data_IF_262304657410
#
_entry.id   IF_262304657410
#
_cell.length_a   1.000
_cell.length_b   1.000
_cell.length_c   1.000
_cell.angle_alpha   90.00
_cell.angle_beta   90.00
_cell.angle_gamma   90.00
#
_symmetry.space_group_name_H-M   'P 1'
#
loop_
_entity.id
_entity.type
_entity.pdbx_description
1 polymer ?
#
# COMPACT_ATOMS: atom_id res chain seq x y z
N UNK A 1 -3.30 8.37 11.61
CA UNK A 1 -3.83 6.62 10.95
C UNK A 1 -5.13 7.26 9.98
N UNK A 2 -4.88 6.68 8.80
CA UNK A 2 -5.91 6.92 7.84
C UNK A 2 -6.92 5.78 8.23
N UNK A 3 -8.26 6.03 8.07
CA UNK A 3 -9.41 4.96 7.87
C UNK A 3 -9.65 4.59 6.64
N UNK A 4 -9.57 3.62 5.55
CA UNK A 4 -10.87 2.86 4.45
C UNK A 4 -11.67 1.90 4.87
N UNK A 5 -12.89 2.68 4.49
CA UNK A 5 -14.15 1.96 4.81
C UNK A 5 -14.36 1.26 3.01
N UNK A 6 -13.92 -0.05 2.97
CA UNK A 6 -14.33 -0.59 1.90
C UNK A 6 -16.29 -1.27 2.13
N UNK A 7 -16.80 -0.76 2.84
CA UNK A 7 -18.10 -1.71 3.19
C UNK A 7 -19.18 -0.81 1.78
N UNK A 8 -19.61 -2.40 1.08
CA UNK A 8 -20.54 -1.75 0.02
C UNK A 8 -19.86 -1.82 -1.62
N UNK A 9 -18.53 -1.94 -1.35
CA UNK A 9 -17.74 -1.71 -2.53
C UNK A 9 -17.33 -2.98 -3.09
N UNK A 10 -17.48 -3.02 -4.70
CA UNK A 10 -17.27 -4.67 -5.42
C UNK A 10 -15.79 -4.86 -5.18
N UNK A 11 -15.16 -5.65 -5.31
CA UNK A 11 -13.50 -6.23 -5.72
C UNK A 11 -13.06 -5.08 -6.02
N UNK A 12 -13.27 -4.67 -7.11
CA UNK A 12 -12.01 -3.54 -8.20
C UNK A 12 -12.34 -2.80 -7.71
N UNK A 13 -13.55 -2.07 -7.48
CA UNK A 13 -13.77 -0.77 -6.51
C UNK A 13 -13.21 -0.40 -5.31
N UNK A 14 -13.02 -1.66 -4.37
CA UNK A 14 -12.38 -1.69 -3.12
C UNK A 14 -10.67 -1.67 -3.02
N UNK A 15 -10.17 -1.91 -4.28
CA UNK A 15 -8.84 -2.06 -4.65
C UNK A 15 -8.73 -0.58 -4.98
N UNK A 16 -9.23 -0.10 -5.97
CA UNK A 16 -9.07 1.67 -6.22
C UNK A 16 -8.96 2.20 -5.71
N UNK A 17 -10.15 2.26 -4.48
CA UNK A 17 -10.36 3.19 -3.56
C UNK A 17 -9.16 2.58 -2.50
N UNK A 18 -8.75 1.41 -1.86
CA UNK A 18 -7.64 1.13 -1.08
C UNK A 18 -5.91 2.53 -1.95
N UNK A 19 -5.85 1.93 -3.29
CA UNK A 19 -5.03 2.73 -3.92
C UNK A 19 -4.89 4.50 -3.68
N UNK A 20 -5.97 5.15 -4.11
CA UNK A 20 -6.75 6.76 -3.76
C UNK A 20 -6.21 7.05 -2.17
N UNK A 21 -6.34 5.76 -1.11
CA UNK A 21 -6.57 6.07 0.41
C UNK A 21 -4.87 6.03 0.39
N UNK A 22 -3.84 5.01 -0.14
CA UNK A 22 -2.68 5.03 0.06
C UNK A 22 -1.97 6.08 -0.27
N UNK A 23 -2.28 6.37 -1.71
CA UNK A 23 -1.65 8.07 -2.57
C UNK A 23 -2.08 9.11 -1.27
N UNK A 24 -3.14 9.32 -1.17
CA UNK A 24 -3.87 10.29 -0.11
C UNK A 24 -3.30 10.29 1.40
N UNK A 25 -2.72 8.93 2.10
CA UNK A 25 -1.41 8.49 3.05
C UNK A 25 -0.13 8.98 2.82
N UNK A 26 0.36 9.21 1.72
CA UNK A 26 1.72 8.97 1.04
C UNK A 26 1.88 10.91 0.75
N UNK A 27 0.48 11.75 0.44
CA UNK A 27 0.96 13.09 0.31
C UNK A 27 0.61 13.40 1.90
N UNK A 28 -0.03 12.92 2.44
CA UNK A 28 -0.34 13.42 4.07
C UNK A 28 0.71 13.02 4.87
N UNK A 29 1.82 12.62 4.32
CA UNK A 29 2.84 11.93 5.28
C UNK A 29 2.62 11.01 6.44
N UNK A 30 1.16 10.18 6.37
CA UNK A 30 0.13 9.13 7.45
C UNK A 30 0.68 8.24 7.75
N UNK A 31 1.75 7.21 7.35
CA UNK A 31 2.76 6.17 7.51
C UNK A 31 1.73 4.76 8.08
N UNK A 32 0.32 4.92 8.35
CA UNK A 32 -0.29 4.24 8.76
C UNK A 32 -1.89 3.91 8.01
N UNK A 33 -2.31 2.39 7.53
CA UNK A 33 -3.95 2.86 7.28
C UNK A 33 -4.44 1.69 7.67
N UNK A 34 -5.53 1.34 7.94
CA UNK A 34 -6.61 1.03 8.70
C UNK A 34 -7.86 0.67 7.67
N UNK A 35 -7.74 -0.51 6.90
CA UNK A 35 -8.75 -0.96 5.71
C UNK A 35 -9.28 -1.72 6.84
N UNK A 36 -11.14 -1.26 6.40
CA UNK A 36 -11.90 -1.95 6.88
C UNK A 36 -12.74 -2.56 6.16
N UNK A 37 -12.61 -3.72 6.01
CA UNK A 37 -13.05 -4.89 4.65
C UNK A 37 -14.37 -5.40 5.56
N UNK A 38 -14.92 -5.38 7.00
CA UNK A 38 -16.43 -5.98 7.10
C UNK A 38 -15.84 -7.53 7.50
N UNK A 39 -16.72 -8.04 8.57
CA UNK A 39 -16.66 -9.35 8.94
C UNK A 39 -17.24 -10.41 7.45
N UNK A 40 -18.50 -10.18 6.31
CA UNK A 40 -18.91 -11.35 5.93
C UNK A 40 -18.46 -10.84 4.39
N UNK A 41 -17.22 -10.28 3.65
CA UNK A 41 -17.23 -10.37 2.99
C UNK A 41 -15.78 -11.13 2.37
N UNK A 42 -15.61 -12.10 2.81
CA UNK A 42 -14.68 -13.34 2.92
C UNK A 42 -13.85 -13.28 1.78
N UNK A 43 -13.91 -12.56 0.54
CA UNK A 43 -13.33 -12.75 -0.68
C UNK A 43 -12.20 -11.62 -0.35
N UNK A 44 -12.64 -10.33 0.15
CA UNK A 44 -12.49 -9.16 0.18
C UNK A 44 -10.97 -9.06 1.32
N UNK A 45 -11.59 -9.74 2.24
CA UNK A 45 -10.76 -10.29 3.47
C UNK A 45 -9.40 -11.07 2.97
N UNK A 46 -9.90 -12.22 2.59
CA UNK A 46 -8.55 -13.43 2.54
C UNK A 46 -7.98 -12.37 1.29
N UNK A 47 -8.12 -11.66 0.45
CA UNK A 47 -7.53 -10.87 -0.50
C UNK A 47 -6.16 -9.84 0.24
N UNK A 48 -6.88 -9.14 1.12
CA UNK A 48 -6.28 -7.90 1.80
C UNK A 48 -5.35 -8.67 2.87
N UNK A 49 -5.67 -9.57 3.33
CA UNK A 49 -4.60 -10.99 4.13
C UNK A 49 -3.84 -11.80 3.77
N UNK A 50 -3.76 -11.76 2.32
CA UNK A 50 -2.92 -12.39 1.40
C UNK A 50 -1.50 -11.73 1.41
N UNK A 51 -0.57 -12.48 1.56
CA UNK A 51 0.80 -11.81 0.74
C UNK A 51 0.30 -11.55 -0.73
N UNK A 52 -0.73 -11.85 -1.89
CA UNK A 52 -0.97 -11.44 -3.22
C UNK A 52 -1.54 -9.80 -3.11
N UNK A 53 -2.54 -9.24 -2.05
CA UNK A 53 -2.46 -8.13 -1.45
C UNK A 53 -0.90 -7.33 -1.68
N UNK A 54 -0.20 -7.52 -0.26
CA UNK A 54 0.84 -6.75 -0.61
C UNK A 54 1.75 -6.43 -1.56
N UNK A 55 1.78 -8.03 -2.84
CA UNK A 55 3.04 -7.81 -3.89
C UNK A 55 1.91 -6.94 -4.33
N UNK A 56 0.28 -7.06 -5.12
CA UNK A 56 -0.02 -6.13 -5.56
C UNK A 56 -0.10 -4.79 -5.58
N UNK A 57 -0.43 -3.95 -4.11
CA UNK A 57 0.52 -3.04 -3.82
C UNK A 57 1.75 -2.49 -3.91
N UNK A 58 2.67 -3.03 -3.92
CA UNK A 58 4.22 -3.16 -4.02
C UNK A 58 4.55 -2.84 -5.65
N UNK A 59 3.76 -3.68 -6.55
CA UNK A 59 3.86 -3.20 -7.88
C UNK A 59 2.85 -1.97 -8.72
N UNK A 60 2.41 -1.45 -7.46
CA UNK A 60 1.80 -0.12 -7.83
C UNK A 60 2.51 0.92 -7.00
N UNK A 61 3.64 0.72 -6.34
CA UNK A 61 4.91 1.26 -5.58
C UNK A 61 4.85 1.83 -3.99
N UNK A 62 3.53 1.22 -3.49
CA UNK A 62 3.41 0.77 -2.17
C UNK A 62 3.92 -0.11 -1.26
N UNK A 63 4.92 -0.16 -0.45
CA UNK A 63 5.54 -0.85 0.40
C UNK A 63 4.95 -0.76 2.15
N UNK A 64 3.73 -1.88 2.09
CA UNK A 64 3.11 -2.60 3.34
C UNK A 64 3.57 -3.43 3.96
N UNK A 65 3.60 -3.11 5.60
CA UNK A 65 4.15 -4.18 6.70
C UNK A 65 2.44 -4.55 7.13
N UNK A 66 2.22 -5.42 7.06
CA UNK A 66 1.01 -5.78 8.30
C UNK A 66 1.29 -5.67 9.54
N UNK A 67 0.36 -4.89 10.00
CA UNK A 67 0.39 -4.70 11.93
C UNK A 67 -0.25 -6.25 12.05
N UNK A 68 0.37 -7.14 12.40
CA UNK A 68 -0.38 -8.45 12.80
C UNK A 68 -0.91 -8.08 14.42
N UNK A 69 -1.64 -7.98 15.18
CA UNK A 69 -1.60 -8.25 16.23
C UNK A 69 -2.88 -8.93 16.58
N UNK A 70 -2.37 -10.19 17.18
CA UNK A 70 -3.12 -11.37 17.64
C UNK A 70 -4.64 -10.99 18.44
N UNK A 71 -4.23 -9.62 19.18
CA UNK A 71 -5.18 -9.36 19.76
C UNK A 71 -6.27 -8.53 19.17
N UNK A 72 -5.76 -7.66 18.09
CA UNK A 72 -7.16 -6.75 16.89
C UNK A 72 -7.74 -7.99 15.89
N UNK A 73 -7.18 -8.78 15.40
CA UNK A 73 -8.03 -10.35 14.92
C UNK A 73 -9.07 -10.43 16.21
N UNK A 74 -8.90 -10.83 17.39
CA UNK A 74 -10.05 -11.55 17.69
C UNK A 74 -11.18 -10.49 18.53
N UNK A 75 -10.73 -9.17 18.15
CA UNK A 75 -11.45 -7.95 18.76
C UNK A 75 -12.10 -7.49 17.34
N UNK A 76 -11.88 -7.27 16.28
CA UNK A 76 -12.06 -6.75 15.30
C UNK A 76 -11.94 -7.80 13.83
N UNK A 77 -11.99 -8.29 13.76
CA UNK A 77 -11.88 -9.75 12.60
C UNK A 77 -12.45 -8.77 10.68
N UNK A 78 -12.74 -7.69 10.83
CA UNK A 78 -13.40 -7.15 9.25
C UNK A 78 -12.32 -6.03 9.46
N UNK A 79 -10.98 -5.79 10.09
CA UNK A 79 -10.07 -4.63 9.75
C UNK A 79 -8.76 -5.21 9.40
N UNK A 80 -8.23 -4.37 8.71
CA UNK A 80 -6.87 -5.11 8.65
C UNK A 80 -5.68 -3.94 8.77
N UNK A 81 -4.74 -3.90 9.80
CA UNK A 81 -4.20 -2.58 9.42
C UNK A 81 -2.71 -2.77 9.26
N UNK A 82 -2.07 -1.80 8.20
CA UNK A 82 -1.08 -1.42 7.46
C UNK A 82 -0.12 -0.57 8.09
N UNK A 83 1.11 -0.60 8.08
CA UNK A 83 2.31 0.03 8.23
C UNK A 83 2.68 0.73 6.62
N UNK A 84 2.98 1.78 6.36
CA UNK A 84 3.27 2.18 5.34
C UNK A 84 4.39 3.00 5.40
N UNK A 85 5.49 1.61 4.34
CA UNK A 85 6.73 2.35 4.36
C UNK A 85 7.05 3.32 3.60
N UNK A 86 6.93 4.33 3.95
CA UNK A 86 7.62 5.35 2.74
C UNK A 86 9.26 5.25 3.10
N UNK A 87 9.43 5.05 1.13
CA UNK A 87 10.79 5.45 0.62
C UNK A 87 11.07 6.58 1.10
N UNK A 88 11.57 6.62 2.13
CA UNK A 88 12.29 7.90 2.50
C UNK A 88 14.34 8.14 2.07
N UNK A 89 14.05 6.36 1.79
CA UNK A 89 15.54 5.72 1.32
C UNK A 89 15.20 6.85 -0.88
N UNK A 90 14.22 6.70 -1.26
CA UNK A 90 14.08 6.99 -2.60
C UNK A 90 14.06 8.41 -2.80
N UNK A 91 13.31 9.29 -1.80
CA UNK A 91 13.30 10.41 -1.67
C UNK A 91 14.84 11.38 -1.84
N UNK A 92 15.22 10.79 -0.97
CA UNK A 92 16.16 11.19 -0.71
C UNK A 92 17.39 11.43 -1.28
N UNK A 93 17.37 10.43 -2.48
CA UNK A 93 18.25 10.65 -3.58
C UNK A 93 17.48 11.52 -4.89
N UNK A 94 16.41 11.79 -4.50
CA UNK A 94 15.46 12.55 -6.43
C UNK A 94 15.33 14.32 -5.36
N UNK A 95 15.59 14.09 -3.98
CA UNK A 95 15.39 15.65 -3.23
C UNK A 95 16.16 16.82 -4.16
N UNK A 96 16.92 16.84 -5.21
CA UNK A 96 17.74 18.31 -5.56
C UNK A 96 16.42 18.70 -6.71
N UNK A 97 15.80 18.17 -7.42
CA UNK A 97 15.05 18.46 -7.94
C UNK A 97 13.16 18.97 -7.95
N UNK A 98 12.60 20.03 -7.35
CA UNK A 98 11.57 20.68 -7.32
C UNK A 98 10.35 19.45 -7.96
N UNK A 99 9.47 19.44 -6.87
CA UNK A 99 7.78 19.17 -7.41
C UNK A 99 7.86 18.05 -8.50
N UNK A 100 8.56 16.68 -8.60
CA UNK A 100 8.59 15.94 -9.26
C UNK A 100 7.19 15.35 -8.90
N UNK A 101 6.21 16.07 -10.33
CA UNK A 101 4.94 15.41 -10.15
C UNK A 101 5.01 13.32 -9.97
N UNK A 102 4.03 12.95 -8.59
CA UNK A 102 4.17 11.89 -8.12
C UNK A 102 4.34 10.74 -8.99
N UNK A 103 3.15 11.22 -9.50
CA UNK A 103 2.30 10.11 -10.81
C UNK A 103 3.76 9.61 -11.56
N UNK A 104 4.57 10.48 -12.24
CA UNK A 104 5.54 10.57 -13.57
C UNK A 104 6.46 9.70 -12.79
N UNK A 105 7.07 9.88 -11.30
CA UNK A 105 7.85 9.16 -10.49
C UNK A 105 7.41 7.92 -10.44
N UNK A 106 5.77 7.42 -10.36
CA UNK A 106 5.52 6.24 -9.75
C UNK A 106 5.69 5.28 -11.31
N UNK A 107 5.52 6.36 -12.28
CA UNK A 107 5.33 5.50 -13.92
C UNK A 107 6.67 4.88 -13.98
N UNK A 108 7.79 6.13 -13.95
CA UNK A 108 9.45 5.61 -14.19
C UNK A 108 9.68 4.78 -13.46
N UNK A 109 8.99 4.38 -11.90
CA UNK A 109 9.58 3.11 -11.43
C UNK A 109 8.74 1.76 -11.98
N UNK A 110 7.65 1.72 -12.46
CA UNK A 110 7.11 0.93 -12.92
C UNK A 110 8.05 0.30 -14.45
N UNK A 111 8.33 1.14 -15.12
CA UNK A 111 9.21 1.32 -16.33
C UNK A 111 10.31 0.69 -15.99
N UNK A 112 10.68 1.27 -15.15
CA UNK A 112 12.30 0.07 -14.77
C UNK A 112 12.08 -1.43 -14.06
N UNK A 113 11.18 -1.15 -12.93
CA UNK A 113 10.69 -2.56 -12.98
C UNK A 113 10.61 -3.55 -14.26
N UNK A 114 9.70 -3.24 -14.94
CA UNK A 114 9.45 -3.50 -16.06
C UNK A 114 10.25 -4.27 -17.06
N UNK A 115 12.04 -3.14 -17.24
CA UNK A 115 13.06 -3.42 -17.91
C UNK A 115 14.05 -4.40 -17.13
N UNK A 116 13.82 -4.41 -15.97
CA UNK A 116 15.32 -5.09 -15.28
C UNK A 116 14.35 -5.81 -14.24
N UNK A 117 14.99 -7.34 -14.83
CA UNK A 117 14.41 -8.24 -13.35
C UNK A 117 15.17 -7.85 -12.49
N UNK A 118 14.74 -7.20 -11.55
CA UNK A 118 15.80 -6.29 -10.60
C UNK A 118 15.45 -6.83 -9.31
N UNK A 119 15.81 -7.51 -8.35
CA UNK A 119 15.20 -7.65 -6.91
C UNK A 119 15.72 -6.73 -6.01
N UNK A 120 14.98 -5.95 -5.53
CA UNK A 120 14.73 -4.80 -4.49
C UNK A 120 16.30 -4.91 -3.45
N UNK A 121 16.17 -6.00 -3.35
CA UNK A 121 17.87 -6.54 -2.46
C UNK A 121 19.35 -6.07 -2.87
N UNK A 122 19.17 -6.03 -4.21
CA UNK A 122 20.42 -5.33 -4.58
C UNK A 122 20.92 -3.72 -4.53
N UNK A 123 19.50 -3.14 -4.47
CA UNK A 123 19.86 -1.45 -4.63
C UNK A 123 19.95 -1.13 -3.34
N UNK A 124 20.52 -1.44 -1.82
CA UNK A 124 20.12 -1.11 -0.71
C UNK A 124 21.74 -1.75 -0.15
N UNK A 125 22.89 -1.81 -0.30
CA UNK A 125 23.90 -1.87 -0.54
C UNK A 125 25.08 -1.30 -1.11
#
# INVERSE_FOLDING_TARGET
MLKCDLHNNRFKEAIEKVLIYLRTCWKKKISKISIIHGYHGHILKDYIESSRFIKDMEDEGFFLKKINTKKQNKNNPGVSIFKIEYINHMISQYNKSEEANVDIIMEKLRKLKKKKRINIQDLIY
#
